data_IF_063654210809
#
_entry.id   IF_063654210809
#
_cell.length_a   1.000
_cell.length_b   1.000
_cell.length_c   1.000
_cell.angle_alpha   90.00
_cell.angle_beta   90.00
_cell.angle_gamma   90.00
#
_symmetry.space_group_name_H-M   'P 1'
#
loop_
_entity.id
_entity.type
_entity.pdbx_description
1 polymer ?
#
# COMPACT_ATOMS: atom_id res chain seq x y z
N UNK A 1 1.63 -31.09 43.94
CA UNK A 1 1.98 -30.71 42.32
C UNK A 1 1.37 -29.79 41.56
N UNK A 2 0.19 -30.49 41.21
CA UNK A 2 -1.20 -30.60 40.52
C UNK A 2 -1.20 -28.86 40.35
N UNK A 3 -1.39 -27.69 41.16
CA UNK A 3 -1.73 -26.18 41.38
C UNK A 3 -0.83 -25.54 41.46
N UNK A 4 0.37 -25.64 41.41
CA UNK A 4 1.93 -24.98 40.69
C UNK A 4 2.13 -24.46 39.26
N UNK A 5 1.54 -25.73 38.56
CA UNK A 5 2.30 -25.53 37.07
C UNK A 5 0.75 -24.81 36.58
N UNK A 6 -0.57 -24.84 37.23
CA UNK A 6 -1.77 -24.09 36.64
C UNK A 6 -1.34 -22.44 37.06
N UNK A 7 -0.95 -22.50 38.24
CA UNK A 7 -0.32 -21.05 38.13
C UNK A 7 0.71 -20.46 37.21
N UNK A 8 1.44 -21.13 36.86
CA UNK A 8 2.80 -20.94 35.84
C UNK A 8 1.89 -21.00 34.77
N UNK A 9 1.37 -21.33 33.95
CA UNK A 9 0.83 -21.46 33.08
C UNK A 9 -0.64 -19.94 32.70
N UNK A 10 -0.89 -19.52 34.25
CA UNK A 10 -2.13 -18.49 34.41
C UNK A 10 -0.99 -17.33 33.75
N UNK A 11 0.33 -17.24 34.60
CA UNK A 11 1.19 -16.27 34.50
C UNK A 11 1.40 -16.00 33.30
N UNK A 12 1.67 -16.90 32.52
CA UNK A 12 2.35 -17.22 31.07
C UNK A 12 1.19 -16.75 29.86
N UNK A 13 0.33 -17.39 30.35
CA UNK A 13 -0.78 -16.48 29.57
C UNK A 13 -1.20 -15.26 29.82
N UNK A 14 -0.66 -14.57 30.80
CA UNK A 14 -1.39 -12.97 31.11
C UNK A 14 -0.01 -12.32 30.05
N UNK A 15 0.77 -12.67 31.15
CA UNK A 15 2.31 -12.19 29.73
C UNK A 15 1.88 -12.01 28.24
N UNK A 16 1.44 -13.53 27.85
CA UNK A 16 1.33 -13.42 26.17
C UNK A 16 0.37 -12.40 25.81
N UNK A 17 -0.71 -12.54 27.07
CA UNK A 17 -2.29 -11.34 26.54
C UNK A 17 -1.58 -10.38 26.42
N UNK A 18 -0.59 -10.12 27.57
CA UNK A 18 -1.05 -8.32 27.94
C UNK A 18 1.09 -7.94 26.93
N UNK A 19 1.55 -8.86 26.39
CA UNK A 19 2.44 -8.68 25.51
C UNK A 19 1.39 -8.46 23.74
N UNK A 20 0.80 -9.10 23.54
CA UNK A 20 -0.19 -9.22 22.05
C UNK A 20 -1.00 -8.04 22.48
N UNK A 21 -1.52 -7.14 23.32
CA UNK A 21 -2.42 -5.95 23.58
C UNK A 21 -1.62 -5.25 23.38
N UNK A 22 -0.43 -4.88 24.27
CA UNK A 22 0.63 -3.82 23.81
C UNK A 22 0.95 -3.78 22.30
N UNK A 23 1.53 -4.74 21.64
CA UNK A 23 1.84 -4.88 20.67
C UNK A 23 0.78 -4.34 19.64
N UNK A 24 -0.70 -4.77 19.38
CA UNK A 24 -1.62 -4.46 18.73
C UNK A 24 -2.08 -2.89 18.84
N UNK A 25 -1.54 -3.03 20.16
CA UNK A 25 -1.78 -1.01 20.73
C UNK A 25 -0.95 0.28 19.95
N UNK A 26 0.40 -0.75 19.71
CA UNK A 26 1.50 0.23 19.31
C UNK A 26 1.57 0.00 17.54
N UNK A 27 1.02 -1.04 17.25
CA UNK A 27 1.24 -1.47 15.71
C UNK A 27 -0.05 -1.63 14.62
N UNK A 28 -0.89 -1.30 15.32
CA UNK A 28 -2.38 -1.20 14.78
C UNK A 28 -2.82 0.33 15.01
N UNK A 29 -3.08 0.53 13.69
CA UNK A 29 -4.16 1.88 13.91
C UNK A 29 -5.39 1.97 15.10
N UNK A 30 -5.25 3.43 15.55
CA UNK A 30 -6.73 3.49 16.22
C UNK A 30 -8.45 4.14 15.28
N UNK A 31 -8.37 3.16 14.04
CA UNK A 31 -9.26 3.71 13.39
C UNK A 31 -10.68 2.81 13.70
N UNK A 32 -11.79 3.43 13.81
CA UNK A 32 -13.15 2.65 13.57
C UNK A 32 -13.30 2.20 12.79
N UNK A 33 -14.66 1.32 12.73
CA UNK A 33 -14.83 -0.23 11.78
C UNK A 33 -15.12 0.81 10.60
N UNK A 34 -15.96 1.53 10.50
CA UNK A 34 -16.36 2.17 8.97
C UNK A 34 -15.16 2.86 8.43
N UNK A 35 -14.16 3.80 9.55
CA UNK A 35 -12.65 3.91 8.73
C UNK A 35 -11.96 3.10 8.27
N UNK A 36 -11.68 2.08 9.22
CA UNK A 36 -10.81 0.41 9.20
C UNK A 36 -10.89 -0.10 7.00
N UNK A 37 -12.67 -0.09 6.86
CA UNK A 37 -13.74 -0.71 5.85
C UNK A 37 -13.18 0.19 4.19
N UNK A 38 -13.42 1.31 4.98
CA UNK A 38 -13.14 2.52 4.01
C UNK A 38 -11.55 2.59 3.40
N UNK A 39 -10.52 2.26 3.95
CA UNK A 39 -9.07 2.54 3.86
C UNK A 39 -8.99 1.32 3.04
N UNK A 40 -9.29 -0.07 3.56
CA UNK A 40 -8.84 -1.57 3.00
C UNK A 40 -9.23 -1.80 1.57
N UNK A 41 -10.94 -0.86 1.55
CA UNK A 41 -11.12 -0.84 0.17
C UNK A 41 -10.55 -0.30 -0.74
N UNK A 42 -10.42 1.38 0.10
CA UNK A 42 -9.91 2.05 -1.21
C UNK A 42 -8.59 1.64 -1.09
N UNK A 43 -7.52 1.60 -0.78
CA UNK A 43 -6.52 1.49 -0.92
C UNK A 43 -6.09 0.12 -1.66
N UNK A 44 -7.63 -1.09 -1.65
CA UNK A 44 -6.90 -2.08 -3.00
C UNK A 44 -7.18 -1.41 -3.95
N UNK A 45 -7.84 -0.55 -3.82
CA UNK A 45 -8.09 -0.14 -5.47
C UNK A 45 -7.13 0.36 -5.78
N UNK A 46 -6.55 1.10 -5.04
CA UNK A 46 -5.01 1.91 -5.42
C UNK A 46 -4.19 0.87 -5.49
N UNK A 47 -3.67 0.05 -5.48
CA UNK A 47 -2.71 -1.08 -5.20
C UNK A 47 -3.38 -1.79 -6.92
N UNK A 48 -4.60 -2.22 -7.01
CA UNK A 48 -4.86 -1.97 -7.86
C UNK A 48 -4.39 -1.30 -9.40
N UNK A 49 -4.61 -0.13 -9.34
CA UNK A 49 -4.41 0.72 -10.23
C UNK A 49 -2.44 0.91 -10.63
N UNK A 50 -1.84 1.03 -9.70
CA UNK A 50 -0.83 0.87 -9.60
C UNK A 50 -0.06 -0.24 -10.10
N UNK A 51 -0.67 -1.22 -9.83
CA UNK A 51 0.17 -2.66 -9.66
C UNK A 51 -0.30 -3.18 -11.46
N UNK A 52 -1.71 -2.75 -11.78
CA UNK A 52 -1.81 -2.86 -13.28
C UNK A 52 -0.87 -1.72 -14.38
N UNK A 53 -0.93 -0.47 -13.93
CA UNK A 53 0.06 0.36 -14.74
C UNK A 53 1.49 -0.16 -14.51
N UNK A 54 2.09 -0.50 -13.58
CA UNK A 54 3.70 -1.36 -13.90
C UNK A 54 3.56 -2.28 -15.00
N UNK A 55 2.31 -3.03 -13.99
CA UNK A 55 2.53 -4.50 -15.06
C UNK A 55 1.82 -4.25 -16.75
N UNK A 56 1.83 -3.77 -17.06
CA UNK A 56 1.14 -3.19 -18.30
C UNK A 56 2.08 -2.68 -19.01
N UNK A 57 2.94 -1.24 -18.45
CA UNK A 57 3.88 -0.39 -19.06
C UNK A 57 5.23 -0.70 -18.79
N UNK A 58 5.15 -1.67 -18.09
CA UNK A 58 6.63 -2.78 -17.97
C UNK A 58 7.54 -3.80 -18.20
N UNK A 59 8.58 -4.29 -18.71
CA UNK A 59 8.67 -5.27 -19.29
C UNK A 59 9.98 -5.82 -18.57
N UNK A 60 10.22 -6.93 -17.93
CA UNK A 60 11.07 -7.37 -17.16
C UNK A 60 10.71 -7.54 -15.60
N UNK A 61 9.83 -7.32 -15.48
CA UNK A 61 8.73 -6.94 -13.94
C UNK A 61 8.62 -8.87 -14.07
N UNK A 62 8.83 -9.57 -12.44
CA UNK A 62 8.47 -10.59 -12.06
C UNK A 62 7.05 -10.49 -11.15
N UNK A 63 7.40 -10.02 -10.22
CA UNK A 63 6.57 -9.76 -9.19
C UNK A 63 6.13 -8.20 -8.96
N UNK A 64 5.58 -7.62 -8.27
CA UNK A 64 4.81 -6.42 -7.80
C UNK A 64 4.12 -6.80 -6.31
N UNK A 65 5.00 -6.42 -5.18
CA UNK A 65 3.98 -6.62 -4.23
C UNK A 65 4.25 -5.22 -2.82
N UNK A 66 2.92 -5.01 -2.33
CA UNK A 66 2.75 -4.17 -1.81
C UNK A 66 2.87 -4.08 0.11
N UNK A 67 3.57 -3.14 0.42
CA UNK A 67 3.28 -3.29 1.56
C UNK A 67 2.19 -3.23 2.57
N UNK A 68 1.84 -3.25 3.99
CA UNK A 68 1.00 -2.87 4.08
C UNK A 68 0.34 -1.26 4.00
N UNK A 69 -0.57 -0.65 4.76
CA UNK A 69 -1.23 0.97 4.57
C UNK A 69 -0.26 0.92 6.03
N UNK A 70 0.38 2.05 5.81
CA UNK A 70 0.85 2.65 6.30
C UNK A 70 0.21 4.08 7.29
N UNK A 71 0.08 4.09 8.85
CA UNK A 71 -1.07 5.26 9.01
C UNK A 71 -0.48 5.95 10.22
N UNK A 72 -0.02 7.31 9.66
CA UNK A 72 1.17 8.19 10.40
C UNK A 72 0.45 8.74 11.29
N UNK A 73 -0.90 9.17 11.37
CA UNK A 73 -1.09 10.82 12.23
C UNK A 73 -2.73 9.88 12.49
N UNK A 74 -2.73 9.82 13.33
CA UNK A 74 -4.12 9.21 14.44
C UNK A 74 -4.72 10.45 15.02
N UNK A 75 -6.12 10.62 14.47
CA UNK A 75 -7.18 11.54 15.36
C UNK A 75 -7.21 12.71 15.16
N UNK A 76 -6.98 12.85 13.48
CA UNK A 76 -7.38 14.29 12.78
C UNK A 76 -8.51 13.29 12.05
N UNK A 77 -9.44 14.35 10.89
CA UNK A 77 -10.33 13.88 10.66
C UNK A 77 -10.40 12.99 9.34
N UNK A 78 -9.15 12.60 8.61
CA UNK A 78 -8.10 12.27 7.89
C UNK A 78 -6.96 11.52 8.14
N UNK A 79 -6.41 10.72 8.80
CA UNK A 79 -5.33 10.05 9.42
C UNK A 79 -4.22 9.97 7.53
N UNK A 80 -3.58 10.39 7.70
CA UNK A 80 -2.36 10.78 6.27
C UNK A 80 -2.20 9.01 6.14
N UNK A 81 -2.14 8.33 5.04
CA UNK A 81 -1.74 7.09 4.59
C UNK A 81 -1.15 6.73 3.40
N UNK A 82 -0.56 5.91 3.81
CA UNK A 82 0.01 5.43 2.09
C UNK A 82 0.46 3.56 1.67
N UNK A 83 0.73 3.39 1.35
CA UNK A 83 1.41 1.93 0.90
C UNK A 83 2.91 2.04 0.00
N UNK A 84 3.82 1.25 -0.41
CA UNK A 84 4.65 1.27 -0.79
C UNK A 84 5.04 -0.12 -1.58
N UNK A 85 4.90 0.08 -3.20
CA UNK A 85 4.97 -1.25 -3.86
C UNK A 85 6.32 -1.39 -4.25
N UNK A 86 6.86 -2.77 -3.93
CA UNK A 86 7.99 -3.39 -4.35
C UNK A 86 7.73 -3.97 -5.49
N UNK A 87 8.85 -4.04 -6.25
CA UNK A 87 9.48 -4.49 -7.85
C UNK A 87 10.48 -5.43 -7.62
N UNK A 88 9.77 -6.59 -8.26
CA UNK A 88 11.00 -7.50 -8.17
C UNK A 88 11.32 -7.85 -9.69
N UNK A 89 12.48 -7.61 -10.62
CA UNK A 89 13.12 -8.28 -11.63
C UNK A 89 13.40 -9.30 -11.80
N UNK A 90 13.19 -10.14 -12.89
CA UNK A 90 13.49 -11.47 -13.39
C UNK A 90 14.91 -11.74 -12.98
N UNK A 91 15.85 -11.20 -12.72
CA UNK A 91 17.50 -11.32 -12.16
C UNK A 91 17.70 -11.69 -11.03
N UNK A 92 16.42 -11.31 -10.09
CA UNK A 92 16.31 -11.49 -8.68
C UNK A 92 16.54 -10.12 -7.39
N UNK A 93 16.89 -8.90 -8.59
CA UNK A 93 17.14 -7.70 -7.70
C UNK A 93 15.08 -7.44 -7.35
N UNK A 94 15.26 -6.52 -5.94
CA UNK A 94 14.03 -5.97 -5.58
C UNK A 94 14.53 -4.43 -5.32
N UNK A 95 13.67 -3.95 -5.46
CA UNK A 95 13.83 -2.28 -5.11
C UNK A 95 12.30 -1.70 -4.68
N UNK A 96 12.02 -0.87 -3.91
CA UNK A 96 10.73 -0.25 -3.22
C UNK A 96 10.69 1.09 -3.58
N UNK A 97 9.53 1.35 -4.44
CA UNK A 97 9.21 2.78 -4.45
C UNK A 97 8.85 3.68 -3.91
N UNK A 98 9.24 4.35 -3.49
CA UNK A 98 9.47 5.88 -2.43
C UNK A 98 10.18 5.66 -1.79
N UNK A 99 11.33 4.79 -1.91
CA UNK A 99 12.45 5.02 -1.65
C UNK A 99 13.42 5.53 -1.52
N UNK A 100 13.84 6.29 -0.53
CA UNK A 100 15.44 7.53 -0.82
C UNK A 100 16.12 6.92 -1.94
N UNK A 101 16.24 7.26 -3.16
CA UNK A 101 17.48 7.33 -3.75
C UNK A 101 18.65 8.13 -4.00
N UNK A 102 19.70 8.41 -3.15
CA UNK A 102 20.86 9.04 -3.15
C UNK A 102 20.31 10.29 -1.99
N UNK A 103 19.64 11.61 -3.20
CA UNK A 103 19.50 12.89 -2.31
C UNK A 103 18.11 12.84 -3.02
N UNK A 104 17.35 12.04 -3.72
CA UNK A 104 15.74 12.20 -4.37
C UNK A 104 14.99 11.34 -3.36
N UNK A 105 13.95 12.24 -2.87
CA UNK A 105 13.05 11.67 -2.39
C UNK A 105 11.93 11.16 -2.89
N UNK A 106 11.42 10.27 -3.97
CA UNK A 106 10.19 9.93 -4.02
C UNK A 106 8.87 10.51 -3.53
N UNK A 107 7.57 10.46 -4.30
CA UNK A 107 6.47 10.77 -3.82
C UNK A 107 5.84 9.39 -2.91
N UNK A 108 5.06 9.88 -2.25
CA UNK A 108 4.26 8.37 -1.45
C UNK A 108 3.14 8.16 -2.22
N UNK A 109 2.76 6.81 -1.98
CA UNK A 109 1.50 6.21 -2.85
C UNK A 109 0.35 5.77 -2.14
N UNK A 110 -0.70 6.98 -1.80
CA UNK A 110 -1.26 6.96 -1.00
C UNK A 110 -1.83 8.38 -0.69
N UNK A 111 -2.66 8.29 0.21
CA UNK A 111 -3.72 9.62 0.21
C UNK A 111 -3.23 11.07 0.49
N UNK A 112 -3.65 12.16 -0.77
CA UNK A 112 -2.98 13.36 -0.90
C UNK A 112 -2.35 13.48 -2.18
N UNK A 113 -1.88 12.39 -2.64
CA UNK A 113 -1.45 12.42 -4.14
C UNK A 113 -1.96 11.12 -4.90
N UNK A 114 -2.54 10.51 -4.70
CA UNK A 114 -3.05 9.01 -5.62
C UNK A 114 -4.77 8.55 -5.45
N UNK A 115 -5.13 8.63 -3.89
CA UNK A 115 -6.19 8.39 -3.23
C UNK A 115 -6.98 9.32 -2.78
N UNK A 116 -8.53 9.62 -2.96
CA UNK A 116 -9.40 10.46 -1.50
C UNK A 116 -10.10 9.67 -0.98
N UNK A 117 -10.05 9.58 0.27
CA UNK A 117 -11.11 8.81 1.16
C UNK A 117 -11.73 9.68 2.08
N UNK A 118 -13.30 9.71 1.84
CA UNK A 118 -14.14 10.58 2.55
C UNK A 118 -15.47 9.66 2.70
N UNK A 119 -16.69 10.44 3.80
CA UNK A 119 -17.58 9.66 3.55
C UNK A 119 -18.73 11.01 3.13
N UNK A 120 -19.53 11.03 2.80
CA UNK A 120 -20.76 12.23 2.14
C UNK A 120 -21.56 12.47 3.25
N UNK A 121 -22.24 13.30 3.45
CA UNK A 121 -23.36 14.17 3.86
C UNK A 121 -24.43 12.86 4.62
N UNK A 122 -24.10 11.42 3.57
CA UNK A 122 -25.33 10.22 4.34
C UNK A 122 -24.82 9.10 4.49
N UNK A 123 -23.45 9.42 4.96
CA UNK A 123 -22.47 8.60 5.57
C UNK A 123 -21.91 7.61 4.71
N UNK A 124 -22.28 7.41 3.89
CA UNK A 124 -21.67 6.54 2.40
C UNK A 124 -19.88 6.74 2.17
N UNK A 125 -19.93 5.48 1.96
CA UNK A 125 -17.63 5.63 1.47
C UNK A 125 -17.89 6.28 0.09
N UNK A 126 -16.79 7.49 0.36
CA UNK A 126 -16.50 8.06 -1.29
C UNK A 126 -15.03 7.37 -1.17
N UNK A 127 -14.82 7.28 -2.62
CA UNK A 127 -13.40 6.68 -3.18
C UNK A 127 -13.22 7.38 -4.05
N UNK A 128 -12.14 8.36 -4.43
CA UNK A 128 -11.73 8.73 -5.63
C UNK A 128 -9.84 8.18 -5.83
N UNK A 129 -9.90 7.81 -6.51
CA UNK A 129 -8.40 7.47 -7.71
C UNK A 129 -8.19 8.55 -8.28
N UNK A 130 -7.05 9.03 -8.71
CA UNK A 130 -6.53 10.23 -9.65
C UNK A 130 -6.17 9.27 -10.80
N UNK A 131 -6.78 9.73 -11.98
CA UNK A 131 -6.25 9.36 -12.81
C UNK A 131 -4.78 10.21 -13.73
N UNK A 132 -4.29 10.08 -15.05
CA UNK A 132 -3.11 10.49 -15.52
C UNK A 132 -3.21 11.68 -15.95
N UNK A 133 -4.61 12.79 -15.59
CA UNK A 133 -3.92 14.32 -15.35
C UNK A 133 -4.52 14.99 -14.29
N UNK A 134 -4.54 13.84 -12.77
CA UNK A 134 -4.72 14.29 -11.49
C UNK A 134 -5.74 14.65 -11.07
N UNK A 135 -6.91 14.19 -11.97
CA UNK A 135 -8.26 14.32 -11.69
C UNK A 135 -8.71 12.88 -11.34
N UNK A 136 -9.78 13.62 -9.97
CA UNK A 136 -10.44 12.16 -9.26
C UNK A 136 -11.39 11.53 -10.19
N UNK A 137 -11.22 10.39 -10.23
CA UNK A 137 -12.56 9.32 -10.83
C UNK A 137 -13.29 8.64 -9.54
N UNK A 138 -14.36 8.73 -9.71
CA UNK A 138 -15.51 7.91 -8.59
C UNK A 138 -15.34 7.02 -8.35
N UNK A 139 -14.98 5.89 -8.05
CA UNK A 139 -14.79 4.31 -7.76
C UNK A 139 -15.40 4.03 -6.38
N UNK A 140 -16.59 4.69 -5.88
CA UNK A 140 -17.07 4.38 -4.53
C UNK A 140 -18.10 3.39 -4.31
N UNK A 141 -18.37 3.00 -5.59
CA UNK A 141 -18.78 1.51 -5.82
C UNK A 141 -18.42 0.75 -7.00
N UNK A 142 -17.33 0.40 -6.53
CA UNK A 142 -16.55 -0.25 -7.54
C UNK A 142 -15.95 -1.25 -6.25
N UNK A 143 -16.48 -2.89 -6.67
CA UNK A 143 -15.30 -3.59 -6.21
C UNK A 143 -13.85 -4.33 -6.88
N UNK A 144 -13.50 -4.02 -7.53
CA UNK A 144 -12.29 -3.88 -8.48
C UNK A 144 -12.06 -2.52 -9.20
N UNK A 145 -10.34 -2.71 -9.55
CA UNK A 145 -10.66 -1.58 -10.47
C UNK A 145 -11.42 -1.18 -11.96
N UNK A 146 -12.01 0.01 -12.11
CA UNK A 146 -12.54 0.05 -13.31
C UNK A 146 -12.11 0.63 -14.43
N UNK A 147 -12.37 0.55 -15.40
CA UNK A 147 -11.24 0.48 -17.03
C UNK A 147 -11.12 2.56 -17.05
N UNK A 148 -11.98 3.25 -16.33
CA UNK A 148 -12.14 4.36 -16.40
C UNK A 148 -10.69 4.72 -15.33
N UNK A 149 -10.78 4.06 -14.47
CA UNK A 149 -9.27 4.72 -13.25
C UNK A 149 -8.41 4.05 -13.67
N UNK A 150 -8.00 3.23 -15.10
CA UNK A 150 -6.50 2.54 -15.85
C UNK A 150 -5.99 3.70 -15.84
N UNK A 151 -4.56 3.72 -15.35
CA UNK A 151 -3.78 5.07 -15.82
C UNK A 151 -2.80 4.48 -17.12
N UNK A 152 -3.11 5.81 -18.23
CA UNK A 152 -2.19 6.01 -19.43
C UNK A 152 -0.97 5.93 -19.17
N UNK A 153 -0.58 7.05 -18.07
CA UNK A 153 1.12 7.61 -17.38
C UNK A 153 0.80 7.57 -16.22
N UNK A 154 1.49 7.64 -15.60
CA UNK A 154 1.93 7.81 -13.98
C UNK A 154 3.52 8.13 -14.39
N UNK A 155 3.55 9.94 -14.41
CA UNK A 155 4.94 10.29 -14.20
C UNK A 155 5.57 10.00 -13.22
N UNK A 156 5.31 10.22 -12.09
CA UNK A 156 5.98 10.27 -10.55
C UNK A 156 6.39 8.67 -10.76
N UNK A 157 5.16 7.29 -11.12
CA UNK A 157 6.11 6.20 -10.88
C UNK A 157 6.99 5.75 -11.79
N UNK A 158 6.98 6.77 -13.05
CA UNK A 158 8.12 6.40 -14.29
C UNK A 158 9.07 6.87 -14.24
N UNK A 159 9.65 8.20 -13.26
CA UNK A 159 10.62 8.83 -12.96
C UNK A 159 11.03 7.78 -11.70
N UNK A 160 10.69 7.31 -10.71
CA UNK A 160 10.88 6.60 -9.39
C UNK A 160 11.69 5.03 -10.14
N UNK A 161 11.02 4.75 -10.62
CA UNK A 161 11.29 3.74 -11.74
C UNK A 161 12.61 3.68 -12.71
N UNK A 162 12.65 4.58 -12.93
CA UNK A 162 14.13 4.73 -14.27
C UNK A 162 15.30 5.14 -13.40
N UNK A 163 14.68 5.86 -12.11
CA UNK A 163 15.55 6.05 -10.95
C UNK A 163 16.31 4.82 -10.26
N UNK A 164 15.50 3.64 -10.08
CA UNK A 164 15.96 2.54 -9.72
C UNK A 164 16.70 2.05 -10.57
N UNK A 165 16.43 2.08 -12.06
CA UNK A 165 17.28 1.33 -12.84
C UNK A 165 18.42 2.12 -13.24
N UNK A 166 18.29 3.45 -13.10
CA UNK A 166 19.72 3.89 -13.76
C UNK A 166 20.73 3.91 -12.00
N UNK A 167 20.23 3.94 -11.27
CA UNK A 167 21.03 3.40 -9.96
C UNK A 167 21.52 1.96 -10.21
N UNK A 168 21.14 0.90 -10.57
CA UNK A 168 21.27 -0.16 -10.57
C UNK A 168 20.18 -1.14 -9.66
N UNK A 169 19.46 -0.91 -9.02
CA UNK A 169 18.87 -1.44 -8.03
C UNK A 169 17.62 -2.48 -8.73
N UNK A 170 17.80 -2.22 -10.13
CA UNK A 170 16.78 -3.37 -10.69
C UNK A 170 17.73 -3.09 -12.41
N UNK A 171 17.49 -4.42 -13.00
CA UNK A 171 18.01 -4.83 -14.00
C UNK A 171 16.79 -5.78 -15.44
N UNK A 172 17.34 -4.81 -16.16
CA UNK A 172 16.06 -5.35 -17.65
C UNK A 172 14.85 -4.83 -17.01
N UNK A 173 14.00 -4.04 -16.53
CA UNK A 173 13.34 -3.83 -16.44
C UNK A 173 13.25 -2.24 -17.10
N UNK A 174 12.28 -2.46 -18.44
CA UNK A 174 11.87 -1.13 -19.30
C UNK A 174 10.37 -0.91 -19.32
N UNK A 175 10.18 0.45 -19.66
CA UNK A 175 9.17 1.13 -20.11
C UNK A 175 8.52 0.58 -21.73
N UNK A 176 7.80 -0.59 -22.09
CA UNK A 176 7.34 -0.87 -22.70
C UNK A 176 5.76 -1.24 -23.02
N UNK A 177 5.14 -1.50 -23.78
CA UNK A 177 3.67 -1.35 -24.01
C UNK A 177 3.47 -2.61 -23.67
N UNK A 178 4.24 -3.93 -24.24
CA UNK A 178 3.90 -5.37 -24.12
C UNK A 178 3.87 -5.81 -22.38
N UNK A 179 4.38 -4.97 -21.52
CA UNK A 179 4.42 -5.06 -19.94
C UNK A 179 5.07 -6.42 -20.12
N UNK A 180 4.50 -6.80 -18.87
CA UNK A 180 4.84 -7.74 -18.15
C UNK A 180 3.36 -9.10 -17.73
N UNK A 181 2.78 -9.45 -18.58
CA UNK A 181 1.66 -10.22 -18.48
C UNK A 181 1.72 -11.34 -17.74
N UNK A 182 2.55 -11.87 -17.41
CA UNK A 182 2.87 -12.80 -16.51
C UNK A 182 2.92 -12.48 -15.19
N UNK A 183 3.80 -11.20 -14.81
CA UNK A 183 4.00 -10.74 -13.41
C UNK A 183 3.03 -10.93 -12.30
N UNK A 184 3.06 -11.88 -11.32
CA UNK A 184 2.48 -11.44 -10.11
C UNK A 184 2.06 -10.21 -9.48
N UNK A 185 0.59 -9.89 -8.57
CA UNK A 185 1.04 -8.65 -8.11
C UNK A 185 0.38 -9.00 -6.62
N UNK A 186 0.67 -9.00 -5.37
CA UNK A 186 0.40 -9.42 -4.22
C UNK A 186 -0.08 -8.11 -3.40
N UNK A 187 -1.31 -8.10 -3.49
CA UNK A 187 -2.26 -7.06 -2.59
C UNK A 187 -1.58 -7.33 -0.96
N UNK A 188 -1.96 -5.95 -0.40
CA UNK A 188 -1.85 -6.21 1.21
C UNK A 188 -2.54 -4.74 1.45
N UNK A 189 -3.79 -5.45 1.87
CA UNK A 189 -4.95 -4.40 2.81
C UNK A 189 -4.45 -4.28 4.47
N UNK A 190 -3.60 -4.97 4.90
CA UNK A 190 -3.36 -4.69 6.55
C UNK A 190 -3.00 -3.54 6.86
N UNK A 191 -3.53 -3.02 7.82
CA UNK A 191 -3.11 -1.58 8.84
C UNK A 191 -2.26 -1.47 9.76
N UNK A 192 -0.65 -0.73 9.18
CA UNK A 192 0.02 -0.98 10.44
C UNK A 192 0.20 0.75 10.94
N UNK A 193 0.06 0.95 12.02
CA UNK A 193 0.35 2.44 12.50
C UNK A 193 2.24 2.65 12.59
N UNK A 194 2.31 3.94 12.05
CA UNK A 194 3.39 4.41 11.85
C UNK A 194 4.12 4.42 10.45
N UNK A 195 5.06 4.58 9.84
CA UNK A 195 5.70 4.55 8.52
C UNK A 195 6.20 3.28 8.53
N UNK A 196 6.43 3.28 6.75
CA UNK A 196 7.92 2.54 6.87
C UNK A 196 9.38 2.55 7.72
N UNK A 197 10.16 1.42 8.12
CA UNK A 197 10.89 1.70 8.41
C UNK A 197 12.56 1.82 8.39
#
# INVERSE_FOLDING_TARGET
MRRKWVKIISIFLLILSGSYFFHNKITKPNLGPKTTRLYKRGFRLLEEQIGTYIKDHYTGIEKIEFSPIYVTEEGSTFSNAYVRPTIYDKYGNKATLGDKIKKFIPLSYGLISDIVLDFDGGGNEVIELLDSNDKSVDVSNEEHLPKKAILTEARSTDENISLLVDNGHLRGVVKDKKGSPNAEIVYNTELQKGGAE
#
